data_IF_328951150251
#
_entry.id   IF_328951150251
#
_cell.length_a   1.000
_cell.length_b   1.000
_cell.length_c   1.000
_cell.angle_alpha   90.00
_cell.angle_beta   90.00
_cell.angle_gamma   90.00
#
_symmetry.space_group_name_H-M   'P 1'
#
loop_
_entity.id
_entity.type
_entity.pdbx_description
1 polymer ?
#
# COMPACT_ATOMS: atom_id res chain seq x y z
N UNK A 1 -1.71 3.28 -14.91
CA UNK A 1 -1.31 2.05 -13.46
C UNK A 1 -0.08 2.68 -13.18
N UNK A 2 0.19 3.03 -12.05
CA UNK A 2 1.51 3.30 -11.49
C UNK A 2 1.65 1.75 -10.61
N UNK A 3 3.26 1.75 -10.17
CA UNK A 3 3.58 0.82 -9.17
C UNK A 3 4.20 1.39 -7.96
N UNK A 4 3.39 1.28 -6.94
CA UNK A 4 4.12 1.48 -5.45
C UNK A 4 5.06 -0.25 -5.23
N UNK A 5 6.29 0.63 -5.15
CA UNK A 5 7.22 -0.63 -4.60
C UNK A 5 7.54 -0.82 -3.28
N UNK A 6 7.04 -1.63 -2.39
CA UNK A 6 7.04 -1.49 -1.01
C UNK A 6 8.24 -2.17 -0.63
N UNK A 7 9.22 -1.50 -0.07
CA UNK A 7 10.37 -2.23 0.59
C UNK A 7 10.65 -2.60 1.96
N UNK A 8 9.52 -2.58 2.31
CA UNK A 8 9.62 -3.56 4.31
C UNK A 8 10.28 -4.75 4.25
N UNK A 9 10.53 -5.30 3.09
CA UNK A 9 10.88 -7.31 3.32
C UNK A 9 12.43 -6.69 3.20
N UNK A 10 12.85 -5.88 2.15
CA UNK A 10 14.60 -5.73 2.73
C UNK A 10 14.76 -4.83 3.65
N UNK A 11 13.82 -4.17 4.80
CA UNK A 11 14.22 -4.31 6.10
C UNK A 11 13.97 -5.01 6.79
N UNK A 12 13.05 -6.48 6.63
CA UNK A 12 12.92 -7.60 7.29
C UNK A 12 14.39 -8.56 7.36
N UNK A 13 15.02 -8.56 6.35
CA UNK A 13 16.14 -9.09 6.08
C UNK A 13 17.15 -8.40 6.62
N UNK A 14 17.41 -7.28 6.66
CA UNK A 14 18.35 -6.58 7.91
C UNK A 14 17.79 -6.62 9.10
N UNK A 15 16.76 -6.95 9.30
CA UNK A 15 16.68 -6.95 10.70
C UNK A 15 16.74 -8.57 11.07
N UNK A 16 16.23 -9.13 10.35
CA UNK A 16 16.69 -10.83 10.24
C UNK A 16 18.04 -11.09 11.16
N UNK A 17 19.15 -10.15 11.02
CA UNK A 17 20.53 -10.74 11.49
C UNK A 17 21.42 -9.16 12.07
N UNK A 18 20.29 -8.14 12.27
CA UNK A 18 20.53 -7.02 13.34
C UNK A 18 21.70 -6.57 12.77
N UNK A 19 21.80 -6.32 11.25
CA UNK A 19 22.73 -5.81 10.40
C UNK A 19 22.71 -4.25 10.13
N UNK A 20 23.20 -3.15 9.25
CA UNK A 20 23.36 -2.50 8.41
C UNK A 20 22.73 -2.56 7.18
N UNK A 21 22.65 -3.69 6.32
CA UNK A 21 22.88 -4.09 5.16
C UNK A 21 21.66 -5.12 5.12
N UNK A 22 20.71 -5.60 4.23
CA UNK A 22 20.49 -4.57 3.01
C UNK A 22 19.97 -2.98 3.05
N UNK A 23 20.83 -2.32 2.38
CA UNK A 23 20.42 -1.26 2.94
C UNK A 23 18.74 -0.95 2.25
N UNK A 24 18.28 -0.04 2.95
CA UNK A 24 16.54 0.55 2.18
C UNK A 24 16.64 2.02 1.49
N UNK A 25 17.99 2.07 1.61
CA UNK A 25 17.73 3.30 0.95
C UNK A 25 18.42 3.21 -0.21
N UNK A 26 19.35 2.49 -0.54
CA UNK A 26 20.25 1.78 -1.89
C UNK A 26 18.60 0.90 -2.63
N UNK A 27 17.85 0.49 -1.74
CA UNK A 27 16.87 -0.56 -2.29
C UNK A 27 15.71 0.82 -2.75
N UNK A 28 15.64 1.51 -1.98
CA UNK A 28 14.14 2.70 -2.39
C UNK A 28 15.06 3.22 -3.99
N UNK A 29 16.23 3.93 -3.94
CA UNK A 29 16.93 4.59 -5.40
C UNK A 29 17.08 3.49 -6.24
N UNK A 30 17.10 2.17 -5.99
CA UNK A 30 17.40 1.19 -7.66
C UNK A 30 16.06 0.96 -7.28
N UNK A 31 15.47 1.05 -6.99
CA UNK A 31 13.77 0.67 -7.64
C UNK A 31 12.98 1.90 -8.21
N UNK A 32 13.33 3.10 -7.47
CA UNK A 32 12.97 4.50 -8.36
C UNK A 32 13.81 4.26 -10.02
N UNK A 33 15.00 3.92 -10.25
CA UNK A 33 16.25 3.65 -11.34
C UNK A 33 15.26 2.56 -12.30
N UNK A 34 14.14 1.53 -11.92
CA UNK A 34 13.60 0.73 -12.57
C UNK A 34 12.42 1.07 -12.66
N UNK A 35 11.72 1.97 -12.23
CA UNK A 35 10.68 2.35 -12.63
C UNK A 35 9.89 2.75 -11.81
N UNK A 36 9.64 2.50 -10.67
CA UNK A 36 8.72 2.81 -9.23
C UNK A 36 8.46 3.86 -9.76
N UNK A 37 7.16 3.64 -9.83
CA UNK A 37 6.21 5.29 -9.16
C UNK A 37 6.19 5.85 -7.76
N UNK A 38 6.20 5.05 -6.90
CA UNK A 38 6.19 5.65 -5.64
C UNK A 38 7.10 4.13 -4.56
N UNK A 39 7.58 4.91 -3.67
CA UNK A 39 8.21 3.91 -2.52
C UNK A 39 7.34 3.83 -1.74
N UNK A 40 6.51 2.60 -0.96
CA UNK A 40 5.61 2.44 0.23
C UNK A 40 6.92 1.78 0.80
N UNK A 41 6.47 2.24 2.03
CA UNK A 41 7.34 1.54 3.26
C UNK A 41 6.34 1.60 4.45
N UNK A 42 6.11 0.66 5.49
CA UNK A 42 5.46 0.79 6.59
C UNK A 42 6.19 0.88 7.93
N UNK A 43 5.84 1.54 8.90
CA UNK A 43 6.56 1.73 10.09
C UNK A 43 5.42 1.05 11.12
N UNK A 44 5.89 -0.14 11.46
CA UNK A 44 4.90 -0.56 12.28
C UNK A 44 5.01 0.12 13.64
N UNK A 45 3.86 -0.33 14.70
CA UNK A 45 4.16 0.33 16.30
C UNK A 45 5.31 -0.48 16.64
N UNK A 46 5.58 -1.78 16.13
CA UNK A 46 6.46 -2.59 16.68
C UNK A 46 8.06 -2.85 16.15
N UNK A 47 8.28 -1.99 15.35
CA UNK A 47 9.67 -1.51 14.30
C UNK A 47 9.92 -3.21 13.72
N UNK A 48 9.10 -4.03 13.84
CA UNK A 48 9.82 -4.99 13.17
C UNK A 48 10.53 -5.35 11.89
N UNK A 49 10.61 -4.25 10.74
CA UNK A 49 11.04 -4.10 9.38
C UNK A 49 11.70 -2.89 9.50
N UNK A 50 11.20 -1.73 9.14
CA UNK A 50 11.34 -0.74 9.34
C UNK A 50 11.31 0.45 10.36
N UNK A 51 12.44 0.96 10.89
CA UNK A 51 13.06 1.90 11.77
C UNK A 51 12.73 3.44 11.37
N UNK A 52 12.00 4.15 12.53
CA UNK A 52 11.90 5.76 12.27
C UNK A 52 13.03 6.80 11.51
N UNK A 53 14.47 6.01 11.77
CA UNK A 53 15.29 6.42 11.19
C UNK A 53 15.71 6.38 9.52
N UNK A 54 15.30 5.30 9.52
CA UNK A 54 15.08 4.70 7.72
C UNK A 54 13.95 6.22 6.90
N UNK A 55 12.95 7.04 7.73
CA UNK A 55 12.24 7.56 7.09
C UNK A 55 12.75 9.15 6.95
N UNK A 56 13.41 9.42 7.78
CA UNK A 56 14.13 10.65 7.65
C UNK A 56 14.95 10.63 6.90
N UNK A 57 16.12 9.88 6.61
CA UNK A 57 17.15 9.45 5.80
C UNK A 57 16.24 9.33 4.30
N UNK A 58 15.31 8.51 4.30
CA UNK A 58 14.54 8.21 2.60
C UNK A 58 13.62 9.77 2.22
N UNK A 59 13.25 10.26 3.01
CA UNK A 59 12.40 11.25 2.42
C UNK A 59 12.83 12.41 1.90
N UNK A 60 14.22 12.94 2.20
CA UNK A 60 14.67 13.90 1.18
C UNK A 60 15.80 13.31 0.07
N UNK A 61 15.79 11.50 0.24
CA UNK A 61 16.27 11.16 -1.16
C UNK A 61 15.68 10.64 -2.23
N UNK A 62 13.85 10.72 -2.12
CA UNK A 62 13.10 9.99 -2.66
C UNK A 62 13.19 11.32 -3.75
N UNK A 63 13.18 10.66 -4.88
CA UNK A 63 12.52 11.82 -6.36
C UNK A 63 10.86 11.45 -6.62
N UNK A 64 10.64 10.44 -6.14
CA UNK A 64 9.16 9.71 -6.36
C UNK A 64 8.27 9.75 -4.77
N UNK A 65 6.95 9.85 -4.90
CA UNK A 65 6.48 9.98 -3.28
C UNK A 65 6.84 8.69 -2.54
N UNK A 66 6.63 9.18 -1.69
CA UNK A 66 6.75 8.49 -0.04
C UNK A 66 5.29 8.25 0.01
N UNK A 67 4.96 6.73 0.31
CA UNK A 67 3.87 6.72 0.57
C UNK A 67 4.44 5.64 2.05
N UNK A 68 4.11 6.56 2.89
CA UNK A 68 3.94 6.02 4.55
C UNK A 68 2.46 5.54 5.05
N UNK A 69 2.62 3.85 4.92
CA UNK A 69 1.83 2.87 5.92
C UNK A 69 1.88 3.10 6.70
N UNK A 70 0.74 3.33 8.14
CA UNK A 70 0.89 3.14 9.24
C UNK A 70 -0.26 2.76 10.30
N UNK A 71 0.01 3.19 11.53
CA UNK A 71 -1.58 2.43 12.32
C UNK A 71 -2.12 3.58 12.77
N UNK A 72 -3.52 4.11 12.72
CA UNK A 72 -4.18 5.29 12.91
C UNK A 72 -3.90 5.25 14.54
N UNK A 73 -3.20 5.60 14.82
CA UNK A 73 -2.86 6.06 16.54
C UNK A 73 -1.54 7.46 16.55
N UNK A 74 -2.23 7.76 17.54
CA UNK A 74 -1.46 8.86 18.22
C UNK A 74 0.37 9.30 17.81
N UNK A 75 0.99 8.33 18.33
CA UNK A 75 2.45 8.29 17.78
C UNK A 75 2.60 8.14 16.57
N UNK A 76 2.17 7.63 15.70
CA UNK A 76 2.24 7.50 14.41
C UNK A 76 1.93 8.57 13.50
N UNK A 77 1.00 9.29 14.03
CA UNK A 77 0.60 10.48 13.12
C UNK A 77 1.42 11.68 13.54
N UNK A 78 1.89 11.87 14.82
CA UNK A 78 2.96 12.11 15.28
C UNK A 78 4.56 12.60 14.01
N UNK A 79 4.76 11.00 13.77
CA UNK A 79 5.83 11.15 12.94
C UNK A 79 5.44 11.00 11.75
N UNK A 80 4.39 10.70 11.18
CA UNK A 80 3.56 11.29 10.12
C UNK A 80 3.85 13.03 9.52
N UNK A 81 3.26 13.42 10.38
CA UNK A 81 3.19 14.97 10.62
C UNK A 81 4.82 15.43 10.43
N UNK A 82 6.09 14.59 11.53
CA UNK A 82 7.10 15.04 11.54
C UNK A 82 7.83 15.13 9.80
N UNK A 83 7.72 13.79 9.16
CA UNK A 83 8.32 13.26 8.29
C UNK A 83 7.97 13.70 7.26
N UNK A 84 6.54 13.99 6.99
CA UNK A 84 5.67 14.65 6.11
C UNK A 84 5.86 14.23 4.74
N UNK A 85 5.17 12.89 4.73
CA UNK A 85 5.56 12.40 3.50
C UNK A 85 4.45 12.77 2.38
N UNK A 86 4.48 12.58 1.00
CA UNK A 86 3.49 12.65 0.13
C UNK A 86 1.98 11.90 0.40
N UNK A 87 2.15 10.72 0.62
CA UNK A 87 1.16 10.20 0.73
C UNK A 87 0.90 9.41 2.13
N UNK A 88 -0.08 8.82 2.95
CA UNK A 88 0.13 8.24 4.44
C UNK A 88 -1.16 7.34 3.71
N UNK A 89 -1.01 5.98 4.19
CA UNK A 89 -1.79 5.33 3.61
C UNK A 89 -2.12 4.31 5.23
N UNK A 90 -2.93 4.69 5.70
CA UNK A 90 -3.41 4.44 7.19
C UNK A 90 -3.94 2.87 7.20
N UNK A 91 -3.36 1.85 7.97
CA UNK A 91 -3.28 0.48 7.91
C UNK A 91 -3.79 0.04 9.23
N UNK A 92 -4.50 -1.16 9.11
CA UNK A 92 -4.78 -1.93 10.74
C UNK A 92 -3.38 -2.61 10.92
N UNK A 93 -2.91 -2.38 12.22
CA UNK A 93 -1.78 -3.95 12.76
C UNK A 93 -2.28 -4.72 13.85
N UNK A 94 -3.52 -4.45 14.69
CA UNK A 94 -4.15 -5.12 15.56
C UNK A 94 -5.39 -5.65 15.09
N UNK A 95 -6.16 -6.62 15.52
CA UNK A 95 -6.93 -7.81 15.11
C UNK A 95 -8.44 -6.93 15.12
N UNK A 96 -8.38 -6.24 16.17
CA UNK A 96 -9.60 -5.54 16.43
C UNK A 96 -9.92 -4.04 15.85
N UNK A 97 -8.86 -3.57 14.91
CA UNK A 97 -8.89 -2.98 13.87
C UNK A 97 -9.18 -2.97 12.46
N UNK A 98 -9.22 -4.67 12.23
CA UNK A 98 -9.65 -5.35 11.02
C UNK A 98 -11.33 -5.51 10.93
N UNK A 99 -11.74 -5.30 9.49
CA UNK A 99 -12.66 -6.44 9.26
C UNK A 99 -12.40 -7.90 9.16
N UNK A 100 -13.49 -8.52 9.04
CA UNK A 100 -13.31 -10.33 8.66
C UNK A 100 -12.52 -10.32 7.36
N UNK A 101 -12.90 -9.67 6.81
CA UNK A 101 -12.06 -9.57 5.43
C UNK A 101 -10.88 -8.88 4.87
N UNK A 102 -10.13 -8.43 6.31
CA UNK A 102 -9.03 -7.63 5.72
C UNK A 102 -9.55 -5.80 6.20
N UNK A 103 -8.26 -5.35 6.06
CA UNK A 103 -8.69 -3.83 5.95
C UNK A 103 -8.97 -2.97 7.58
N UNK A 104 -9.21 -1.61 7.52
CA UNK A 104 -9.04 -1.08 8.56
C UNK A 104 -10.98 -1.26 8.94
N UNK A 105 -11.61 -0.90 9.54
CA UNK A 105 -12.70 -0.98 10.44
C UNK A 105 -13.67 0.20 9.94
N UNK A 106 -14.03 0.53 9.32
CA UNK A 106 -13.90 2.41 9.12
C UNK A 106 -15.05 2.71 10.08
N UNK A 107 -16.11 1.29 10.10
CA UNK A 107 -17.76 1.47 11.07
C UNK A 107 -17.28 1.72 12.48
N UNK A 108 -16.67 0.49 12.99
CA UNK A 108 -16.22 0.69 14.30
C UNK A 108 -15.27 1.58 14.92
N UNK A 109 -14.35 2.12 14.21
CA UNK A 109 -13.23 3.43 14.22
C UNK A 109 -13.44 4.48 13.42
N UNK A 110 -14.65 5.01 13.05
CA UNK A 110 -15.01 5.91 12.20
C UNK A 110 -14.38 7.64 12.60
N UNK A 111 -14.44 7.90 14.45
CA UNK A 111 -14.53 8.93 14.75
C UNK A 111 -12.35 8.60 14.89
N UNK A 112 -12.06 7.92 15.55
CA UNK A 112 -10.70 8.00 15.97
C UNK A 112 -10.01 8.08 14.70
N UNK A 113 -10.50 7.06 13.58
CA UNK A 113 -9.73 7.27 12.09
C UNK A 113 -9.94 8.88 11.39
N UNK A 114 -10.90 9.35 11.46
CA UNK A 114 -11.44 10.53 11.08
C UNK A 114 -10.60 11.37 11.34
N UNK A 115 -10.44 11.56 13.22
CA UNK A 115 -9.82 12.38 13.20
C UNK A 115 -8.55 12.54 13.47
N UNK A 116 -7.57 11.00 12.63
CA UNK A 116 -6.59 11.35 12.21
C UNK A 116 -5.96 11.74 11.07
N UNK A 117 -6.97 11.40 10.15
CA UNK A 117 -7.48 11.88 8.52
C UNK A 117 -7.40 12.79 8.43
N UNK A 118 -8.37 13.65 9.38
CA UNK A 118 -8.21 15.13 8.91
C UNK A 118 -7.23 16.19 9.63
N UNK A 119 -6.37 15.54 10.68
CA UNK A 119 -5.15 16.21 10.90
C UNK A 119 -3.84 15.82 9.79
N UNK A 120 -3.85 15.13 9.24
CA UNK A 120 -2.76 14.84 8.23
C UNK A 120 -3.10 15.18 6.41
N UNK A 121 -4.33 15.71 6.95
CA UNK A 121 -5.19 16.18 5.34
C UNK A 121 -4.54 18.02 5.50
N UNK A 122 -5.18 18.40 6.97
CA UNK A 122 -4.60 19.59 7.36
C UNK A 122 -3.37 20.33 7.12
N UNK A 123 -2.40 19.50 7.19
CA UNK A 123 -1.11 19.47 6.83
C UNK A 123 -0.63 19.03 5.62
N UNK A 124 -1.85 18.76 4.93
CA UNK A 124 -1.37 18.98 3.40
C UNK A 124 -0.73 17.78 2.66
N UNK A 125 -0.88 16.76 3.70
CA UNK A 125 -0.38 15.19 3.40
C UNK A 125 -1.67 14.29 2.50
N UNK A 126 -1.51 13.49 1.77
CA UNK A 126 -2.80 12.98 1.13
C UNK A 126 -2.91 11.64 1.74
N UNK A 127 -4.12 11.46 2.54
CA UNK A 127 -4.64 10.32 2.85
C UNK A 127 -5.30 9.45 2.46
N UNK A 128 -4.93 8.25 2.31
CA UNK A 128 -5.48 7.05 1.73
C UNK A 128 -6.13 5.92 3.11
N UNK A 129 -6.96 5.05 3.05
CA UNK A 129 -7.20 4.15 4.18
C UNK A 129 -7.32 2.86 3.39
N UNK A 130 -6.54 2.09 4.01
CA UNK A 130 -6.74 0.66 3.53
C UNK A 130 -7.83 -0.20 4.12
N UNK A 131 -8.60 -0.83 3.06
CA UNK A 131 -10.09 -1.60 3.76
C UNK A 131 -10.38 -2.26 2.48
N UNK A 132 -11.51 -2.78 3.25
CA UNK A 132 -11.92 -4.10 2.48
C UNK A 132 -13.02 -4.10 1.17
N UNK A 133 -12.76 -4.35 0.37
CA UNK A 133 -13.68 -4.20 -0.95
C UNK A 133 -15.07 -4.05 -0.56
N UNK A 134 -15.23 -3.78 0.52
CA UNK A 134 -16.70 -3.16 0.66
C UNK A 134 -17.78 -2.02 0.55
N UNK A 135 -18.51 -2.17 0.11
CA UNK A 135 -19.23 -0.84 -0.24
C UNK A 135 -20.07 -0.22 0.94
N UNK A 136 -20.22 -0.55 1.87
CA UNK A 136 -20.26 -0.28 3.61
C UNK A 136 -18.66 0.77 3.91
N UNK A 137 -17.80 0.47 4.01
CA UNK A 137 -16.59 0.61 3.98
C UNK A 137 -16.07 2.03 2.80
N UNK A 138 -16.46 1.80 1.75
CA UNK A 138 -16.19 2.77 1.16
C UNK A 138 -17.30 3.84 1.02
N UNK A 139 -18.57 3.70 1.71
CA UNK A 139 -19.32 4.81 2.48
C UNK A 139 -18.93 5.66 2.79
N UNK A 140 -17.88 4.98 4.18
CA UNK A 140 -17.37 5.10 5.28
C UNK A 140 -16.31 6.42 4.90
N UNK A 141 -15.30 5.54 4.01
CA UNK A 141 -14.17 6.72 3.50
C UNK A 141 -14.95 7.40 2.80
N UNK A 142 -15.93 7.36 1.80
CA UNK A 142 -16.60 8.89 0.89
C UNK A 142 -17.26 10.36 2.14
N UNK A 143 -17.59 9.51 3.37
CA UNK A 143 -18.11 10.38 4.40
C UNK A 143 -17.19 11.20 5.20
N UNK A 144 -16.05 10.19 5.01
CA UNK A 144 -14.81 10.99 5.77
C UNK A 144 -13.90 12.07 4.66
N UNK A 145 -14.06 11.74 3.81
CA UNK A 145 -13.63 13.05 3.09
C UNK A 145 -12.24 12.65 2.18
N UNK A 146 -11.75 11.65 3.07
CA UNK A 146 -10.53 10.98 1.86
C UNK A 146 -10.21 11.07 0.36
N UNK A 147 -9.22 11.45 -0.13
CA UNK A 147 -9.52 11.43 -1.35
C UNK A 147 -8.92 10.15 -2.16
N UNK A 148 -8.27 9.05 -1.46
CA UNK A 148 -7.66 8.24 -1.63
C UNK A 148 -8.56 6.47 -0.95
N UNK A 149 -8.46 5.38 -1.49
CA UNK A 149 -8.77 4.23 -0.63
C UNK A 149 -7.80 3.46 -1.28
N UNK A 150 -7.32 2.68 -0.45
CA UNK A 150 -6.45 0.98 -1.09
C UNK A 150 -7.25 -0.29 -0.74
N UNK A 151 -7.79 -0.95 -1.95
CA UNK A 151 -8.49 -2.16 -1.49
C UNK A 151 -7.31 -3.46 -1.32
N UNK A 152 -7.82 -3.91 -0.26
CA UNK A 152 -7.30 -5.35 0.34
C UNK A 152 -7.24 -6.18 -1.01
N UNK A 153 -6.48 -6.72 -1.06
CA UNK A 153 -6.55 -7.99 -2.54
C UNK A 153 -5.87 -9.26 -2.26
N UNK A 154 -5.96 -9.38 -0.12
CA UNK A 154 -5.35 -10.74 0.44
C UNK A 154 -6.05 -11.88 -0.30
N UNK A 155 -7.84 -11.65 0.30
CA UNK A 155 -8.61 -13.01 -0.60
C UNK A 155 -8.50 -13.22 -1.44
N UNK A 156 -8.31 -12.44 -2.72
CA UNK A 156 -8.13 -12.93 -4.08
C UNK A 156 -6.52 -13.11 -4.36
N UNK A 157 -6.11 -13.15 -3.68
CA UNK A 157 -4.66 -13.75 -3.80
C UNK A 157 -4.72 -15.10 -2.59
N UNK A 158 -4.94 -15.05 -2.29
CA UNK A 158 -5.06 -16.74 -0.91
C UNK A 158 -5.89 -17.89 -1.65
N UNK A 159 -7.21 -17.32 -2.16
CA UNK A 159 -8.09 -18.16 -2.55
C UNK A 159 -8.17 -18.70 -3.94
N UNK A 160 -8.77 -19.94 -4.12
CA UNK A 160 -8.52 -20.68 -5.69
C UNK A 160 -9.80 -20.40 -6.39
N UNK A 161 -9.70 -21.12 -7.56
CA UNK A 161 -11.43 -21.41 -8.24
C UNK A 161 -12.14 -20.67 -8.14
N UNK A 162 -13.41 -20.52 -7.96
CA UNK A 162 -14.68 -19.76 -8.04
C UNK A 162 -14.53 -18.69 -6.58
N UNK A 163 -13.98 -19.42 -5.80
CA UNK A 163 -13.82 -17.96 -4.44
C UNK A 163 -12.67 -16.82 -5.14
N UNK A 164 -12.13 -17.43 -5.80
CA UNK A 164 -11.11 -16.56 -6.14
C UNK A 164 -11.64 -15.48 -7.50
N UNK A 165 -12.51 -15.82 -8.04
CA UNK A 165 -13.19 -15.41 -8.86
C UNK A 165 -14.74 -14.69 -8.53
N UNK A 166 -15.10 -14.65 -7.37
CA UNK A 166 -16.22 -14.34 -6.45
C UNK A 166 -15.43 -12.79 -5.95
N UNK A 167 -14.04 -12.96 -5.45
CA UNK A 167 -13.76 -11.92 -4.65
C UNK A 167 -13.05 -10.75 -5.97
N UNK A 168 -12.87 -11.17 -7.07
CA UNK A 168 -12.04 -10.64 -8.15
C UNK A 168 -13.29 -9.26 -8.43
N UNK A 169 -14.77 -10.14 -8.81
CA UNK A 169 -15.77 -9.58 -9.32
C UNK A 169 -16.25 -8.08 -8.06
N UNK A 170 -16.06 -8.55 -6.38
CA UNK A 170 -16.28 -8.01 -5.58
C UNK A 170 -15.53 -6.77 -5.49
N UNK A 171 -13.89 -6.80 -5.86
CA UNK A 171 -13.25 -5.76 -6.46
C UNK A 171 -13.47 -4.96 -7.00
N UNK A 172 -13.77 -5.25 -8.51
CA UNK A 172 -14.12 -4.77 -9.36
C UNK A 172 -15.20 -3.87 -9.22
N UNK A 173 -16.47 -4.25 -8.61
CA UNK A 173 -17.24 -3.40 -8.15
C UNK A 173 -17.29 -1.76 -7.37
N UNK A 174 -16.26 -2.48 -6.48
CA UNK A 174 -15.69 -1.64 -5.42
C UNK A 174 -15.11 -0.25 -5.92
N UNK A 175 -14.25 -0.68 -7.35
CA UNK A 175 -13.37 0.15 -7.87
C UNK A 175 -14.47 0.99 -8.32
N UNK A 176 -15.34 0.15 -9.60
CA UNK A 176 -16.62 0.64 -9.78
C UNK A 176 -16.83 2.13 -9.12
N UNK A 177 -17.97 1.57 -7.92
CA UNK A 177 -18.20 1.98 -6.89
C UNK A 177 -17.84 3.28 -6.50
N UNK A 178 -16.18 2.80 -6.13
CA UNK A 178 -15.42 4.41 -5.67
C UNK A 178 -15.10 4.98 -6.92
N UNK A 179 -14.94 4.86 -7.50
CA UNK A 179 -14.40 5.88 -9.15
C UNK A 179 -15.49 6.62 -9.20
N UNK A 180 -16.87 6.26 -9.39
CA UNK A 180 -18.34 7.03 -9.12
C UNK A 180 -18.25 7.99 -8.29
N UNK A 181 -17.64 7.48 -6.75
CA UNK A 181 -18.18 8.63 -5.63
C UNK A 181 -16.99 9.83 -6.06
N UNK A 182 -16.07 9.84 -6.86
CA UNK A 182 -14.69 10.39 -7.01
C UNK A 182 -13.58 9.97 -6.48
N UNK A 183 -13.25 9.07 -5.94
CA UNK A 183 -12.70 8.56 -5.08
C UNK A 183 -11.07 7.89 -6.02
N UNK A 184 -9.64 8.19 -5.53
CA UNK A 184 -8.57 7.65 -6.35
C UNK A 184 -8.89 5.70 -5.82
N UNK A 185 -8.53 4.67 -6.02
CA UNK A 185 -8.43 3.46 -6.07
C UNK A 185 -6.85 3.34 -6.15
N UNK A 186 -6.38 2.93 -4.91
CA UNK A 186 -4.95 1.88 -5.15
C UNK A 186 -5.58 0.96 -4.64
N UNK A 187 -4.99 -0.44 -5.00
CA UNK A 187 -4.71 -2.18 -4.53
C UNK A 187 -3.62 -2.17 -4.30
N UNK A 188 -3.72 -3.54 -3.03
CA UNK A 188 -2.69 -4.14 -2.50
C UNK A 188 -2.85 -5.19 -1.55
N UNK A 189 -1.86 -5.83 -1.62
CA UNK A 189 -1.77 -6.99 -0.29
C UNK A 189 -1.81 -8.38 -1.34
N UNK A 190 -0.71 -9.48 -1.10
CA UNK A 190 -0.83 -10.42 -1.64
C UNK A 190 -0.63 -10.56 -3.15
N UNK A 191 -0.70 -9.57 -4.07
CA UNK A 191 -0.26 -9.46 -5.67
C UNK A 191 1.43 -9.94 -5.58
N UNK A 192 1.62 -10.92 -7.00
CA UNK A 192 2.38 -11.65 -7.64
C UNK A 192 2.46 -11.68 -8.96
N UNK A 193 3.91 -12.07 -9.38
CA UNK A 193 3.92 -12.50 -11.09
C UNK A 193 2.70 -12.80 -11.92
N UNK A 194 2.57 -14.07 -11.21
CA UNK A 194 1.43 -15.09 -11.09
C UNK A 194 -0.64 -14.62 -11.58
N UNK A 195 -0.80 -13.34 -9.98
CA UNK A 195 -2.17 -13.07 -9.90
C UNK A 195 -2.28 -11.36 -10.07
N UNK A 196 -1.19 -10.86 -10.75
CA UNK A 196 -1.86 -9.11 -10.81
C UNK A 196 -2.40 -9.21 -12.27
N UNK A 197 -2.07 -9.92 -13.11
CA UNK A 197 -2.43 -9.65 -14.51
C UNK A 197 -3.95 -9.07 -14.38
N UNK A 198 -4.77 -9.98 -13.38
CA UNK A 198 -6.14 -9.53 -13.51
C UNK A 198 -6.91 -8.21 -12.87
N UNK A 199 -5.91 -8.00 -11.41
CA UNK A 199 -5.91 -6.66 -10.91
C UNK A 199 -5.79 -5.57 -11.83
N UNK A 200 -4.40 -5.82 -12.44
CA UNK A 200 -4.16 -4.66 -13.46
C UNK A 200 -4.90 -4.59 -14.57
N UNK A 201 -6.14 -5.68 -15.30
CA UNK A 201 -7.03 -5.22 -15.98
C UNK A 201 -8.51 -4.37 -15.53
N UNK A 202 -8.30 -4.31 -14.16
CA UNK A 202 -9.56 -3.29 -13.87
C UNK A 202 -9.17 -1.79 -14.12
N UNK A 203 -10.34 -1.03 -14.87
CA UNK A 203 -10.76 0.00 -15.27
C UNK A 203 -10.71 0.75 -13.90
N UNK A 204 -9.82 2.04 -13.61
CA UNK A 204 -10.13 2.65 -12.45
C UNK A 204 -8.85 2.42 -11.33
N UNK A 205 -8.43 1.35 -11.22
CA UNK A 205 -6.97 1.11 -10.25
C UNK A 205 -6.09 1.97 -10.67
N UNK A 206 -5.53 3.21 -10.00
CA UNK A 206 -4.71 4.24 -9.91
C UNK A 206 -3.41 3.64 -9.92
N UNK A 207 -3.67 2.79 -8.53
CA UNK A 207 -1.79 2.52 -8.12
C UNK A 207 -2.00 1.15 -7.45
N UNK A 208 -0.99 -0.09 -7.90
CA UNK A 208 -0.64 -1.08 -7.32
C UNK A 208 0.54 -1.19 -6.02
N UNK A 209 0.43 -0.90 -4.84
CA UNK A 209 1.22 -1.05 -4.04
C UNK A 209 1.99 -3.27 -3.77
N UNK A 210 3.02 -3.04 -4.09
CA UNK A 210 3.37 -4.60 -4.01
C UNK A 210 4.87 -5.07 -3.70
N UNK A 211 5.09 -5.49 -2.20
CA UNK A 211 6.30 -5.40 -2.28
C UNK A 211 7.03 -7.09 -1.68
N UNK A 212 6.41 -8.13 -1.03
CA UNK A 212 6.78 -9.17 -0.56
C UNK A 212 7.56 -10.13 -1.98
N UNK A 213 6.30 -10.09 -2.95
CA UNK A 213 6.65 -10.54 -4.10
C UNK A 213 8.11 -10.50 -5.18
N UNK A 214 8.18 -8.84 -5.41
CA UNK A 214 9.29 -8.59 -6.06
C UNK A 214 10.32 -8.75 -5.03
N UNK A 215 10.42 -8.72 -3.76
CA UNK A 215 11.88 -9.06 -2.91
C UNK A 215 12.10 -10.58 -3.02
N UNK A 216 10.89 -11.37 -3.24
CA UNK A 216 11.03 -12.83 -3.48
C UNK A 216 11.31 -13.02 -4.56
N UNK A 217 11.42 -12.57 -5.52
CA UNK A 217 11.77 -12.80 -7.20
C UNK A 217 13.27 -11.86 -6.95
N UNK A 218 13.80 -11.31 -6.73
CA UNK A 218 14.92 -10.11 -6.81
C UNK A 218 16.25 -11.25 -6.37
N UNK A 219 15.90 -12.43 -5.22
CA UNK A 219 16.59 -13.16 -4.70
C UNK A 219 17.16 -14.19 -6.11
N UNK A 220 16.78 -14.05 -7.21
CA UNK A 220 16.84 -15.21 -8.01
C UNK A 220 17.47 -14.28 -9.18
N UNK A 221 16.68 -12.66 -9.66
CA UNK A 221 17.00 -11.95 -10.86
C UNK A 221 17.96 -10.73 -10.58
N UNK A 222 17.88 -10.42 -9.37
CA UNK A 222 17.94 -9.13 -8.92
C UNK A 222 17.14 -8.21 -8.79
N UNK A 223 17.35 -6.97 -7.78
CA UNK A 223 16.20 -6.25 -7.64
C UNK A 223 15.53 -5.55 -8.41
N UNK A 224 16.27 -4.77 -9.27
CA UNK A 224 16.37 -3.83 -10.67
C UNK A 224 15.18 -4.85 -11.41
N UNK A 225 15.61 -5.91 -11.97
CA UNK A 225 14.93 -6.76 -12.97
C UNK A 225 13.87 -7.16 -12.02
N UNK A 226 13.31 -7.43 -10.93
CA UNK A 226 12.13 -7.92 -10.43
C UNK A 226 11.29 -6.56 -10.60
N UNK A 227 11.74 -5.65 -9.87
CA UNK A 227 11.01 -4.30 -10.25
C UNK A 227 10.28 -4.21 -11.77
N UNK A 228 11.61 -4.31 -13.10
CA UNK A 228 11.34 -3.96 -14.06
C UNK A 228 9.96 -4.68 -14.72
N UNK A 229 10.49 -6.42 -14.29
CA UNK A 229 9.60 -7.56 -15.03
C UNK A 229 7.94 -7.23 -14.10
N UNK A 230 7.65 -6.69 -12.86
CA UNK A 230 6.93 -6.26 -12.47
C UNK A 230 5.75 -5.42 -12.85
N UNK A 231 6.66 -3.95 -13.35
CA UNK A 231 6.18 -2.75 -13.88
C UNK A 231 6.02 -3.04 -15.22
N UNK A 232 6.50 -4.23 -15.84
CA UNK A 232 6.03 -4.41 -17.73
C UNK A 232 4.55 -4.89 -17.70
N UNK A 233 4.76 -6.13 -16.77
CA UNK A 233 3.28 -6.97 -16.92
C UNK A 233 2.00 -6.01 -16.20
N UNK A 234 2.21 -5.01 -15.29
CA UNK A 234 1.25 -4.08 -14.72
C UNK A 234 1.00 -3.19 -16.15
N UNK A 235 1.71 -2.63 -16.68
CA UNK A 235 1.57 -1.84 -17.85
C UNK A 235 0.86 -2.30 -19.11
N UNK A 236 1.39 -3.87 -19.63
CA UNK A 236 0.75 -4.29 -20.48
C UNK A 236 -0.56 -4.62 -20.39
N UNK A 237 -0.99 -5.25 -19.32
CA UNK A 237 -2.35 -5.66 -18.70
C UNK A 237 -3.27 -4.48 -18.20
N UNK A 238 -2.94 -3.49 -17.95
CA UNK A 238 -3.34 -2.08 -17.98
C UNK A 238 -4.09 -1.74 -19.03
N UNK A 239 -3.38 -1.92 -20.26
CA UNK A 239 -4.12 -0.80 -21.34
C UNK A 239 -4.48 -2.22 -22.22
N UNK A 240 -4.68 -3.47 -21.84
CA UNK A 240 -5.45 -4.45 -22.49
C UNK A 240 -6.91 -4.44 -22.24
#
# INVERSE_FOLDING_TARGET
MDLGVNIDHIATIRQARGTNYPSVLDAATLAEQAGADSITLHLREDRRHMQDKDLYELKPLLKTKMNLELAPVPEMLKIALDVHPEDVCLVPERREERTTEGGLDLIKKFHDIREISDDLTNAGVRVSLFIAPEIDQIDKAIEMKVPIIELHTGNYADFDGELKNQELKKIQQSVEYAKKAGLLVNAGHGLHYENVQKIAKIDGIHELNIGHAIVAKALFIGWENAVIEMKKIIKEYAQS
#
